data_IF_769100609875
#
_entry.id   IF_769100609875
#
_cell.length_a   1.000
_cell.length_b   1.000
_cell.length_c   1.000
_cell.angle_alpha   90.00
_cell.angle_beta   90.00
_cell.angle_gamma   90.00
#
_symmetry.space_group_name_H-M   'P 1'
#
loop_
_entity.id
_entity.type
_entity.pdbx_description
1 polymer ?
#
# COMPACT_ATOMS: atom_id res chain seq x y z
N UNK A 1 -23.37 -23.89 1.91
CA UNK A 1 -22.91 -22.54 2.54
C UNK A 1 -22.37 -21.31 1.83
N UNK A 2 -22.88 -20.46 2.62
CA UNK A 2 -22.47 -19.48 2.08
C UNK A 2 -21.14 -18.40 2.04
N UNK A 3 -20.46 -19.49 3.13
CA UNK A 3 -18.83 -18.53 2.28
C UNK A 3 -18.34 -18.78 1.15
N UNK A 4 -19.07 -20.26 0.28
CA UNK A 4 -18.26 -19.73 -1.07
C UNK A 4 -18.23 -18.08 -1.61
N UNK A 5 -19.48 -17.66 -1.29
CA UNK A 5 -19.61 -16.55 -2.08
C UNK A 5 -18.54 -15.54 -1.69
N UNK A 6 -17.95 -15.50 -0.32
CA UNK A 6 -16.77 -15.00 0.14
C UNK A 6 -15.51 -14.77 -0.56
N UNK A 7 -15.41 -16.62 -0.78
CA UNK A 7 -14.38 -17.12 -1.44
C UNK A 7 -14.52 -16.26 -2.52
N UNK A 8 -15.62 -16.46 -3.50
CA UNK A 8 -15.23 -15.71 -4.94
C UNK A 8 -14.44 -14.22 -5.04
N UNK A 9 -15.55 -13.61 -3.80
CA UNK A 9 -14.66 -12.31 -3.91
C UNK A 9 -13.35 -12.29 -2.69
N UNK A 10 -12.14 -11.33 -3.29
CA UNK A 10 -11.21 -11.41 -2.43
C UNK A 10 -11.28 -11.40 -0.77
N UNK A 11 -10.83 -11.57 0.13
CA UNK A 11 -10.95 -11.70 1.29
C UNK A 11 -9.75 -10.13 2.07
N UNK A 12 -10.15 -9.25 1.88
CA UNK A 12 -9.54 -7.91 2.23
C UNK A 12 -9.00 -8.43 3.88
N UNK A 13 -9.29 -8.96 4.38
CA UNK A 13 -8.70 -8.80 5.74
C UNK A 13 -7.15 -9.16 5.54
N UNK A 14 -6.56 -10.09 4.51
CA UNK A 14 -4.75 -10.03 4.64
C UNK A 14 -3.93 -9.05 4.00
N UNK A 15 -4.91 -8.48 2.66
CA UNK A 15 -3.98 -7.36 2.28
C UNK A 15 -4.31 -6.29 3.39
N UNK A 16 -4.92 -5.98 3.92
CA UNK A 16 -5.63 -4.71 4.68
C UNK A 16 -4.17 -5.02 5.95
N UNK A 17 -4.15 -6.02 6.64
CA UNK A 17 -3.17 -6.05 7.56
C UNK A 17 -2.03 -6.00 6.90
N UNK A 18 -1.34 -6.58 5.46
CA UNK A 18 -0.11 -5.79 5.07
C UNK A 18 0.14 -4.74 4.97
N UNK A 19 -0.78 -3.96 4.01
CA UNK A 19 -0.98 -2.88 3.98
C UNK A 19 -0.15 -2.03 5.48
N UNK A 20 -1.20 -2.33 6.41
CA UNK A 20 -0.70 -1.97 7.81
C UNK A 20 0.62 -2.24 8.46
N UNK A 21 1.02 -3.06 7.92
CA UNK A 21 2.31 -3.00 8.07
C UNK A 21 3.36 -2.26 7.53
N UNK A 22 3.37 -2.47 6.39
CA UNK A 22 4.07 -1.24 5.51
C UNK A 22 3.69 -0.06 6.06
N UNK A 23 2.04 0.63 6.51
CA UNK A 23 2.42 2.16 7.27
C UNK A 23 3.37 2.12 8.61
N UNK A 24 3.72 1.08 9.37
CA UNK A 24 4.38 0.99 10.36
C UNK A 24 5.82 0.80 10.13
N UNK A 25 5.89 -0.21 9.42
CA UNK A 25 7.93 0.28 8.68
C UNK A 25 7.44 1.81 8.07
N UNK A 26 7.15 2.03 7.56
CA UNK A 26 6.88 3.68 6.72
C UNK A 26 7.64 4.60 7.97
N UNK A 27 6.15 4.44 8.86
CA UNK A 27 6.62 5.37 9.74
C UNK A 27 8.16 4.89 10.80
N UNK A 28 8.75 4.03 11.08
CA UNK A 28 9.18 3.79 11.99
C UNK A 28 10.63 4.23 11.03
N UNK A 29 10.99 4.07 9.90
CA UNK A 29 12.29 4.29 9.16
C UNK A 29 11.80 5.56 8.50
N UNK A 30 11.07 6.41 8.04
CA UNK A 30 10.55 7.45 7.26
C UNK A 30 10.24 8.96 8.74
N UNK A 31 9.42 8.37 9.65
CA UNK A 31 9.00 9.20 10.95
C UNK A 31 7.70 9.32 11.18
N UNK A 32 6.95 9.30 11.99
CA UNK A 32 5.62 9.12 13.03
C UNK A 32 4.42 10.01 11.53
N UNK A 33 4.53 11.18 11.60
CA UNK A 33 3.86 11.57 10.44
C UNK A 33 3.87 11.63 9.02
N UNK A 34 4.52 10.46 8.82
CA UNK A 34 4.21 10.01 7.41
C UNK A 34 3.18 9.01 6.66
N UNK A 35 2.46 10.13 5.80
CA UNK A 35 1.35 9.43 4.94
C UNK A 35 0.91 8.34 4.54
N UNK A 36 0.38 7.15 4.34
CA UNK A 36 0.30 6.11 3.72
C UNK A 36 -0.85 5.77 3.50
N UNK A 37 -1.24 5.91 2.00
CA UNK A 37 -2.20 5.71 1.32
C UNK A 37 -2.43 4.50 0.42
N UNK A 38 -3.56 3.25 1.04
CA UNK A 38 -3.34 2.18 0.62
C UNK A 38 -4.62 2.38 -0.93
N UNK A 39 -4.25 2.18 -2.27
CA UNK A 39 -5.16 2.56 -2.95
C UNK A 39 -4.85 1.29 -4.20
N UNK A 40 -5.52 1.53 -5.51
CA UNK A 40 -5.24 0.54 -6.58
C UNK A 40 -6.83 -0.15 -5.99
N UNK A 41 -6.71 -1.45 -6.66
CA UNK A 41 -7.93 -2.52 -6.45
C UNK A 41 -8.65 -2.90 -5.68
N UNK A 42 -7.49 -3.18 -4.74
CA UNK A 42 -8.22 -3.41 -3.36
C UNK A 42 -9.52 -2.37 -2.30
N UNK A 43 -8.97 -1.14 -2.34
CA UNK A 43 -9.72 -0.40 -1.58
C UNK A 43 -10.80 -0.12 -2.53
N UNK A 44 -10.51 -0.34 -3.34
CA UNK A 44 -11.66 0.00 -4.59
C UNK A 44 -12.68 -1.42 -4.79
N UNK A 45 -12.39 -2.16 -4.28
CA UNK A 45 -13.20 -3.09 -4.43
C UNK A 45 -13.16 -4.19 -5.25
N UNK A 46 -12.36 -3.89 -6.28
CA UNK A 46 -12.01 -4.52 -7.35
C UNK A 46 -10.79 -5.46 -7.36
N UNK A 47 -10.43 -5.56 -6.72
CA UNK A 47 -9.26 -6.84 -6.80
C UNK A 47 -9.96 -8.36 -6.75
N UNK A 48 -8.69 -9.22 -7.15
CA UNK A 48 -8.97 -10.65 -7.40
C UNK A 48 -8.03 -11.26 -6.55
N UNK A 49 -8.05 -12.31 -6.34
CA UNK A 49 -7.20 -13.13 -5.21
C UNK A 49 -6.06 -12.67 -4.78
N UNK A 50 -4.88 -12.45 -6.20
CA UNK A 50 -3.54 -12.20 -6.37
C UNK A 50 -3.43 -10.67 -6.98
N UNK A 51 -4.08 -10.05 -6.39
CA UNK A 51 -4.31 -8.18 -7.39
C UNK A 51 -2.90 -7.66 -6.14
N UNK A 52 -1.75 -7.38 -6.68
CA UNK A 52 -0.88 -6.44 -5.96
C UNK A 52 -1.69 -5.49 -4.87
N UNK A 53 -0.63 -5.19 -3.92
CA UNK A 53 -0.98 -4.20 -2.79
C UNK A 53 0.02 -2.60 -3.20
N UNK A 54 -0.73 -1.85 -3.31
CA UNK A 54 -0.61 -0.94 -3.93
C UNK A 54 -0.61 0.09 -2.71
N UNK A 55 0.48 0.86 -2.30
CA UNK A 55 0.66 1.66 -1.23
C UNK A 55 1.64 2.73 -1.94
N UNK A 56 1.03 4.31 -1.04
CA UNK A 56 1.71 5.04 -1.59
C UNK A 56 1.88 6.18 -0.53
N UNK A 57 3.24 6.37 -0.48
CA UNK A 57 3.86 7.12 0.79
C UNK A 57 4.50 8.69 0.77
N UNK A 58 4.08 9.44 1.76
CA UNK A 58 4.05 10.61 1.76
C UNK A 58 4.82 11.63 2.47
N UNK A 59 6.09 12.17 2.94
CA UNK A 59 6.21 12.81 3.91
C UNK A 59 6.28 14.44 3.67
N UNK A 60 5.76 15.14 2.71
CA UNK A 60 6.04 16.25 2.18
C UNK A 60 6.91 16.55 1.41
N UNK A 61 7.82 16.03 0.85
CA UNK A 61 8.96 16.18 -0.40
C UNK A 61 9.43 14.83 -0.36
N UNK A 62 10.11 15.05 -1.78
CA UNK A 62 10.32 13.86 -2.44
C UNK A 62 11.11 12.92 -1.59
N UNK A 63 10.86 11.49 -1.35
CA UNK A 63 11.88 10.32 -0.08
C UNK A 63 13.01 10.18 -1.02
N UNK A 64 14.36 10.72 0.15
CA UNK A 64 15.58 10.40 -0.35
C UNK A 64 15.61 8.80 -1.10
N UNK A 65 16.19 8.78 -2.15
CA UNK A 65 16.81 7.13 -2.59
C UNK A 65 17.16 6.43 -1.63
N UNK A 66 17.82 6.39 -0.48
CA UNK A 66 18.42 5.55 0.45
C UNK A 66 17.53 4.99 1.39
N UNK A 67 16.68 5.97 1.49
CA UNK A 67 15.80 6.14 2.77
C UNK A 67 14.16 5.11 1.82
N UNK A 68 14.14 5.02 1.29
CA UNK A 68 13.18 4.40 -0.23
C UNK A 68 13.30 2.73 -0.18
N UNK A 69 15.04 3.18 -0.02
CA UNK A 69 15.57 1.09 -0.40
C UNK A 69 15.23 1.09 0.64
N UNK A 70 15.81 1.47 2.01
CA UNK A 70 15.87 0.59 3.55
C UNK A 70 14.15 0.14 3.48
N UNK A 71 13.09 1.09 2.86
CA UNK A 71 11.50 0.83 3.05
C UNK A 71 11.26 -0.58 2.19
N UNK A 72 11.92 -0.07 0.98
CA UNK A 72 11.97 -0.99 -0.79
C UNK A 72 12.33 -2.91 0.88
N UNK A 73 13.27 -2.75 1.05
CA UNK A 73 14.34 -4.00 2.18
C UNK A 73 13.29 -4.33 3.23
N UNK A 74 13.06 -3.53 3.74
CA UNK A 74 11.82 -3.54 4.97
C UNK A 74 10.74 -4.78 4.65
N UNK A 75 10.07 -4.15 3.27
CA UNK A 75 8.35 -5.02 2.72
C UNK A 75 9.29 -6.15 2.10
N UNK A 76 10.26 -6.27 1.49
CA UNK A 76 10.69 -7.47 0.70
C UNK A 76 10.95 -8.27 1.91
N UNK A 77 11.49 -7.75 3.07
CA UNK A 77 11.33 -9.12 4.33
C UNK A 77 10.06 -9.63 4.64
N UNK A 78 8.90 -8.79 4.33
CA UNK A 78 7.59 -9.30 4.60
C UNK A 78 7.21 -10.99 4.41
N UNK A 79 7.05 -11.63 5.03
CA UNK A 79 6.32 -13.10 4.52
C UNK A 79 5.03 -13.54 4.03
N UNK A 80 5.33 -13.15 2.61
CA UNK A 80 3.84 -13.31 2.15
C UNK A 80 4.18 -13.21 0.63
N UNK A 81 3.18 -13.61 -0.08
CA UNK A 81 2.98 -13.93 -1.48
C UNK A 81 2.45 -12.66 -2.38
N UNK A 82 1.96 -11.60 -1.84
CA UNK A 82 1.54 -10.32 -2.35
C UNK A 82 2.61 -9.95 -2.74
N UNK A 83 2.36 -9.12 -4.34
CA UNK A 83 3.25 -8.21 -4.70
C UNK A 83 3.16 -6.47 -4.00
N UNK A 84 3.46 -6.44 -3.07
CA UNK A 84 3.51 -4.91 -2.66
C UNK A 84 4.12 -4.19 -3.65
N UNK A 85 4.03 -2.97 -4.03
CA UNK A 85 4.48 -1.73 -4.59
C UNK A 85 4.09 -0.58 -3.93
N UNK A 86 5.18 0.14 -3.72
CA UNK A 86 5.61 1.47 -3.27
C UNK A 86 5.58 2.26 -3.96
N UNK A 87 4.73 3.31 -3.77
CA UNK A 87 5.33 4.83 -4.79
C UNK A 87 5.54 6.31 -3.66
N UNK A 88 6.50 7.16 -4.51
CA UNK A 88 6.66 8.12 -3.52
C UNK A 88 5.24 9.06 -3.69
N UNK A 89 4.72 9.74 -3.17
CA UNK A 89 3.50 10.49 -3.63
C UNK A 89 3.86 11.58 -4.20
N UNK A 90 5.28 12.41 -3.75
CA UNK A 90 5.53 13.59 -4.37
C UNK A 90 6.32 12.94 -5.66
N UNK A 91 6.51 11.63 -6.14
CA UNK A 91 6.96 11.50 -6.94
C UNK A 91 6.56 11.05 -8.44
N UNK A 92 4.98 10.84 -8.16
CA UNK A 92 4.18 10.45 -9.43
C UNK A 92 3.97 11.61 -10.22
N UNK A 93 2.90 11.03 -11.17
CA UNK A 93 2.40 11.96 -12.04
C UNK A 93 1.15 12.79 -11.26
N UNK A 94 0.58 13.89 -12.02
CA UNK A 94 -0.61 14.69 -11.49
C UNK A 94 -1.59 13.47 -11.40
N UNK A 95 -2.06 12.49 -12.79
CA UNK A 95 -3.27 11.69 -12.32
C UNK A 95 -3.17 10.35 -11.93
N UNK A 96 -1.81 9.77 -11.32
CA UNK A 96 -2.03 8.84 -10.31
C UNK A 96 -1.99 9.44 -9.02
N UNK A 97 -1.43 10.62 -8.71
CA UNK A 97 -1.59 11.11 -7.99
C UNK A 97 -2.98 11.68 -7.23
N UNK A 98 -4.17 12.10 -8.11
CA UNK A 98 -5.16 12.10 -7.94
C UNK A 98 -5.88 10.90 -7.86
N UNK A 99 -5.55 10.11 -8.64
CA UNK A 99 -5.88 9.00 -8.12
C UNK A 99 -6.30 7.85 -6.87
N UNK A 100 -4.94 8.74 -6.24
CA UNK A 100 -4.48 8.33 -4.81
C UNK A 100 -5.31 8.47 -3.94
N UNK A 101 -5.29 9.94 -4.09
CA UNK A 101 -6.07 11.02 -2.92
C UNK A 101 -7.15 10.90 -3.05
N UNK A 102 -7.57 10.58 -4.11
CA UNK A 102 -9.88 10.53 -4.42
C UNK A 102 -10.35 9.02 -3.96
N UNK A 103 -9.27 8.08 -4.41
CA UNK A 103 -9.76 6.23 -3.82
C UNK A 103 -9.17 5.85 -3.18
N UNK A 104 -7.86 6.32 -2.58
CA UNK A 104 -6.92 5.52 -1.85
C UNK A 104 -7.78 5.87 -0.33
N UNK A 105 -7.15 4.75 0.32
CA UNK A 105 -7.34 4.48 2.09
C UNK A 105 -6.55 5.32 3.03
N UNK A 106 -6.22 5.90 3.88
CA UNK A 106 -5.56 6.76 4.51
C UNK A 106 -5.50 5.34 5.44
N UNK A 107 -4.29 5.04 6.15
CA UNK A 107 -3.72 3.91 7.15
C UNK A 107 -3.35 4.70 8.20
#
# INVERSE_FOLDING_TARGET
MARQASDSQSDVARPRELAREVARLARSLLGESTEVIWFGSWPRGKALAHSDIDVAISIGTPIPPERMALLHDAVDDLATLYQIDLVDLSAVGPALREEVIKHGERL
#
